data_IF_665273524778
#
_entry.id   IF_665273524778
#
_cell.length_a   1.000
_cell.length_b   1.000
_cell.length_c   1.000
_cell.angle_alpha   90.00
_cell.angle_beta   90.00
_cell.angle_gamma   90.00
#
_symmetry.space_group_name_H-M   'P 1'
#
loop_
_entity.id
_entity.type
_entity.pdbx_description
1 polymer ?
#
# COMPACT_ATOMS: atom_id res chain seq x y z
N UNK A 1 -4.23 -24.68 23.80
CA UNK A 1 -3.04 -23.90 23.18
C UNK A 1 -3.44 -23.28 21.81
N UNK A 2 -3.59 -21.75 21.62
CA UNK A 2 -3.02 -21.02 20.19
C UNK A 2 -1.97 -21.24 19.27
N UNK A 3 -2.16 -21.66 18.01
CA UNK A 3 -1.48 -22.20 17.25
C UNK A 3 -0.37 -20.95 17.39
N UNK A 4 0.58 -20.92 16.49
CA UNK A 4 1.78 -20.28 16.18
C UNK A 4 1.29 -19.08 14.87
N UNK A 5 0.11 -19.90 14.27
CA UNK A 5 -0.26 -18.97 13.20
C UNK A 5 -0.77 -18.00 13.88
N UNK A 6 -2.18 -18.46 14.50
CA UNK A 6 -3.31 -17.33 15.10
C UNK A 6 -2.07 -16.18 15.73
N UNK A 7 -1.46 -16.35 16.69
CA UNK A 7 -0.45 -15.60 17.28
C UNK A 7 0.08 -14.39 16.48
N UNK A 8 0.47 -15.11 14.97
CA UNK A 8 1.05 -14.12 13.96
C UNK A 8 0.06 -13.10 13.81
N UNK A 9 -1.29 -13.80 13.00
CA UNK A 9 -2.67 -12.97 12.54
C UNK A 9 -2.87 -12.13 13.24
N UNK A 10 -3.26 -12.45 14.81
CA UNK A 10 -3.49 -11.71 15.97
C UNK A 10 -2.48 -9.96 16.15
N UNK A 11 -1.18 -10.26 16.26
CA UNK A 11 -0.04 -9.48 15.99
C UNK A 11 -0.16 -8.36 14.94
N UNK A 12 -0.42 -8.94 13.74
CA UNK A 12 -0.72 -8.25 12.62
C UNK A 12 -1.97 -7.44 12.69
N UNK A 13 -2.88 -7.95 13.14
CA UNK A 13 -4.24 -7.06 13.52
C UNK A 13 -4.05 -5.99 14.36
N UNK A 14 -3.71 -6.28 15.56
CA UNK A 14 -2.91 -5.36 16.69
C UNK A 14 -2.67 -4.39 15.91
N UNK A 15 -1.02 -4.31 15.26
CA UNK A 15 -0.24 -3.75 14.53
C UNK A 15 -0.89 -2.75 13.56
N UNK A 16 -1.88 -3.02 12.41
CA UNK A 16 -2.44 -2.56 11.86
C UNK A 16 -3.62 -1.60 12.64
N UNK A 17 -4.70 -2.24 13.64
CA UNK A 17 -5.18 -1.25 14.07
C UNK A 17 -4.74 -0.29 15.45
N UNK A 18 -3.58 -0.40 15.74
CA UNK A 18 -2.91 0.38 16.43
C UNK A 18 -2.07 1.85 15.45
N UNK A 19 -1.70 1.68 14.20
CA UNK A 19 -1.24 2.31 13.21
C UNK A 19 -2.44 3.29 12.60
N UNK A 20 -3.66 2.71 12.33
CA UNK A 20 -4.56 3.39 11.99
C UNK A 20 -4.62 4.14 12.84
N UNK A 21 -5.18 3.72 13.55
CA UNK A 21 -5.73 4.66 14.44
C UNK A 21 -4.89 6.20 15.11
N UNK A 22 -3.59 6.01 15.60
CA UNK A 22 -2.83 7.06 14.90
C UNK A 22 -2.89 7.78 14.27
N UNK A 23 -2.64 7.38 12.79
CA UNK A 23 -2.87 8.37 11.68
C UNK A 23 -3.87 8.69 11.90
N UNK A 24 -4.88 8.43 11.56
CA UNK A 24 -6.11 9.25 11.70
C UNK A 24 -6.35 10.33 12.91
N UNK A 25 -6.22 9.94 13.76
CA UNK A 25 -6.12 11.11 14.56
C UNK A 25 -5.18 12.32 14.61
N UNK A 26 -4.03 11.91 13.70
CA UNK A 26 -3.10 13.43 12.98
C UNK A 26 -3.94 13.14 12.02
N UNK A 27 -4.40 12.73 10.72
CA UNK A 27 -4.72 13.28 9.90
C UNK A 27 -5.93 13.88 10.19
N UNK A 28 -6.87 13.87 11.11
CA UNK A 28 -7.72 14.74 11.76
C UNK A 28 -7.05 16.04 12.11
N UNK A 29 -6.55 16.24 12.67
CA UNK A 29 -5.38 17.49 13.58
C UNK A 29 -5.06 18.05 12.10
N UNK A 30 -4.26 17.53 10.97
CA UNK A 30 -3.77 17.96 9.84
C UNK A 30 -4.79 18.68 9.33
N UNK A 31 -5.87 17.96 9.06
CA UNK A 31 -6.74 18.52 8.22
C UNK A 31 -7.67 20.04 9.06
N UNK A 32 -7.68 19.98 10.30
CA UNK A 32 -8.35 21.11 11.04
C UNK A 32 -7.37 22.09 10.71
N UNK A 33 -6.07 22.02 10.95
CA UNK A 33 -5.07 23.10 11.03
C UNK A 33 -5.27 23.54 9.62
N UNK A 34 -5.20 23.08 8.62
CA UNK A 34 -4.94 23.26 7.02
C UNK A 34 -6.47 24.34 6.86
N UNK A 35 -7.42 23.50 7.35
CA UNK A 35 -8.58 24.82 7.42
C UNK A 35 -8.32 26.21 7.87
N UNK A 36 -8.07 25.85 9.02
CA UNK A 36 -7.79 27.54 9.85
C UNK A 36 -6.82 28.10 9.09
N UNK A 37 -5.66 27.55 8.57
CA UNK A 37 -4.44 28.01 7.65
C UNK A 37 -4.98 28.80 6.63
N UNK A 38 -6.24 27.72 6.00
CA UNK A 38 -6.98 28.36 4.37
C UNK A 38 -7.30 29.41 4.34
N UNK A 39 -8.37 29.53 6.09
CA UNK A 39 -9.17 30.62 6.15
C UNK A 39 -8.38 31.73 6.98
N UNK A 40 -7.16 31.66 7.40
CA UNK A 40 -6.38 33.11 7.22
C UNK A 40 -4.77 32.65 7.59
N UNK A 41 -4.86 33.48 6.24
CA UNK A 41 -3.14 33.14 5.57
C UNK A 41 -2.54 33.93 6.76
N UNK A 42 -2.27 34.25 7.64
CA UNK A 42 -1.48 34.92 8.85
C UNK A 42 -1.70 34.16 9.65
N UNK A 43 -2.28 32.85 9.88
CA UNK A 43 -2.24 32.01 11.09
C UNK A 43 -1.28 31.00 11.04
N UNK A 44 0.18 31.43 10.93
CA UNK A 44 1.13 30.76 11.09
C UNK A 44 1.21 29.44 11.93
N UNK A 45 0.79 29.64 12.78
CA UNK A 45 0.09 28.50 14.13
C UNK A 45 -0.34 27.67 13.52
N UNK A 46 -1.72 27.34 13.01
CA UNK A 46 -2.37 26.66 11.76
C UNK A 46 -1.15 25.88 11.15
N UNK A 47 -0.30 27.11 10.36
CA UNK A 47 0.54 26.39 9.19
C UNK A 47 1.28 25.24 9.91
N UNK A 48 2.27 25.78 10.87
CA UNK A 48 2.88 24.84 11.64
C UNK A 48 2.11 23.28 12.25
N UNK A 49 1.09 23.51 12.85
CA UNK A 49 0.38 22.17 13.09
C UNK A 49 0.18 21.68 11.97
N UNK A 50 -0.45 22.16 10.97
CA UNK A 50 -0.83 21.32 9.64
C UNK A 50 0.58 20.45 8.91
N UNK A 51 1.56 21.31 8.71
CA UNK A 51 2.77 20.56 8.40
C UNK A 51 3.46 19.88 9.21
N UNK A 52 3.74 19.76 10.67
CA UNK A 52 4.19 19.38 11.77
C UNK A 52 3.17 17.59 11.67
N UNK A 53 1.66 17.87 11.71
CA UNK A 53 0.87 16.57 11.91
C UNK A 53 1.47 15.44 10.53
N UNK A 54 1.46 16.55 9.27
CA UNK A 54 1.82 15.79 7.86
C UNK A 54 3.52 14.96 8.46
N UNK A 55 4.29 15.66 8.69
CA UNK A 55 5.73 15.29 9.33
C UNK A 55 5.19 13.84 10.71
N UNK A 56 4.74 13.52 11.02
CA UNK A 56 4.24 12.86 12.09
C UNK A 56 3.57 11.58 11.49
N UNK A 57 2.66 11.67 10.66
CA UNK A 57 2.20 10.57 9.81
C UNK A 57 3.55 10.19 9.24
N UNK A 58 4.33 10.93 7.99
CA UNK A 58 5.44 10.32 7.69
C UNK A 58 6.40 9.57 8.32
N UNK A 59 6.61 9.69 10.06
CA UNK A 59 7.18 8.99 10.72
C UNK A 59 6.46 7.73 11.45
N UNK A 60 5.74 7.75 11.67
CA UNK A 60 4.50 6.57 12.12
C UNK A 60 4.52 5.52 10.53
N UNK A 61 4.29 5.92 9.45
CA UNK A 61 4.61 4.75 7.96
C UNK A 61 5.93 4.43 8.11
N UNK A 62 6.86 4.94 8.55
CA UNK A 62 8.59 5.00 8.63
C UNK A 62 8.66 3.96 9.95
N UNK A 63 8.01 4.33 10.64
CA UNK A 63 8.39 3.38 11.63
C UNK A 63 7.32 1.81 12.05
N UNK A 64 5.92 1.76 11.27
CA UNK A 64 5.87 0.84 11.13
C UNK A 64 6.32 -0.13 9.90
N UNK A 65 6.89 0.60 9.03
CA UNK A 65 7.62 -0.11 7.68
C UNK A 65 8.89 -0.71 8.60
N UNK A 66 9.25 -0.25 9.57
CA UNK A 66 10.18 -0.90 10.43
C UNK A 66 9.80 -1.81 11.23
N UNK A 67 8.76 -1.94 11.91
CA UNK A 67 8.26 -3.15 12.56
C UNK A 67 7.88 -4.14 11.77
N UNK A 68 7.40 -3.90 10.70
CA UNK A 68 6.79 -5.15 9.28
C UNK A 68 7.87 -5.83 9.02
N UNK A 69 9.10 -4.83 9.17
CA UNK A 69 10.39 -5.46 8.41
C UNK A 69 11.34 -6.44 9.66
N UNK A 70 10.98 -6.62 10.66
CA UNK A 70 11.05 -7.07 11.34
C UNK A 70 9.82 -8.30 11.94
N UNK A 71 9.27 -8.20 11.94
CA UNK A 71 7.94 -9.22 12.07
C UNK A 71 8.44 -10.18 10.66
N UNK A 72 8.44 -11.66 11.87
CA UNK A 72 8.93 -12.85 11.35
C UNK A 72 7.74 -13.41 11.04
N UNK A 73 6.73 -13.38 9.77
CA UNK A 73 5.87 -13.81 9.26
C UNK A 73 6.11 -15.20 9.35
N UNK A 74 5.42 -16.56 9.73
CA UNK A 74 5.72 -17.87 9.31
C UNK A 74 4.94 -18.06 7.87
N UNK A 75 5.91 -18.67 7.45
CA UNK A 75 5.80 -19.21 5.93
C UNK A 75 4.69 -20.33 5.63
N UNK A 76 3.68 -20.48 6.47
CA UNK A 76 2.70 -21.34 6.05
C UNK A 76 0.96 -20.69 6.57
N UNK A 77 0.98 -19.42 6.43
CA UNK A 77 -0.48 -18.73 7.09
C UNK A 77 -0.19 -18.08 6.10
N UNK A 78 -1.06 -17.79 4.86
CA UNK A 78 -1.27 -17.47 3.61
C UNK A 78 -2.19 -16.11 4.01
N UNK A 79 -2.80 -15.67 5.14
CA UNK A 79 -4.19 -15.05 5.80
C UNK A 79 -2.63 -14.12 6.60
N UNK A 80 -1.88 -14.27 7.56
CA UNK A 80 -0.73 -13.87 7.84
C UNK A 80 0.16 -13.12 6.33
N UNK A 81 0.30 -13.63 5.62
CA UNK A 81 1.15 -13.31 4.51
C UNK A 81 0.55 -12.55 4.08
N UNK A 82 -0.66 -12.50 3.62
CA UNK A 82 -2.10 -11.84 2.75
C UNK A 82 -1.43 -9.91 3.47
N UNK A 83 -2.07 -10.39 4.93
CA UNK A 83 -2.09 -8.89 5.88
C UNK A 83 -0.76 -8.38 5.52
N UNK A 84 0.62 -9.06 6.16
CA UNK A 84 1.92 -8.08 6.28
C UNK A 84 2.09 -7.62 4.54
N UNK A 85 1.96 -8.54 3.98
CA UNK A 85 2.63 -7.68 2.20
C UNK A 85 1.46 -6.77 2.02
N UNK A 86 0.18 -6.44 2.03
CA UNK A 86 -1.06 -5.66 1.65
C UNK A 86 -0.33 -4.19 2.90
N UNK A 87 0.16 -4.12 4.33
CA UNK A 87 0.59 -3.61 5.15
C UNK A 87 1.89 -2.67 4.80
N UNK A 88 2.91 -3.75 4.00
CA UNK A 88 3.66 -3.26 3.68
C UNK A 88 4.06 -2.58 2.69
N UNK A 89 2.69 -3.17 1.47
CA UNK A 89 2.65 -2.45 0.15
C UNK A 89 2.00 -0.65 0.45
N UNK A 90 0.97 -1.05 1.73
CA UNK A 90 0.36 0.70 2.06
C UNK A 90 1.82 1.75 2.26
N UNK A 91 2.57 1.08 3.15
CA UNK A 91 3.42 1.39 3.93
C UNK A 91 4.98 2.03 2.82
N UNK A 92 5.10 1.58 2.11
CA UNK A 92 5.85 1.62 1.05
C UNK A 92 5.34 3.08 -0.19
N UNK A 93 4.22 2.64 -0.59
CA UNK A 93 3.60 3.31 -1.56
C UNK A 93 3.24 4.88 -0.88
N UNK A 94 2.93 4.49 0.30
CA UNK A 94 2.49 6.67 1.09
C UNK A 94 3.92 7.25 1.20
N UNK A 95 5.24 6.74 1.62
CA UNK A 95 6.21 6.96 1.38
C UNK A 95 6.36 7.43 -0.11
N UNK A 96 6.38 6.41 -1.20
CA UNK A 96 6.93 6.99 -2.22
C UNK A 96 6.15 8.49 -2.69
N UNK A 97 4.88 8.24 -2.20
CA UNK A 97 4.02 9.33 -2.70
C UNK A 97 4.21 10.72 -1.91
N UNK A 98 5.12 10.60 -0.88
CA UNK A 98 5.90 11.99 -0.09
C UNK A 98 6.64 11.80 -0.88
N UNK A 99 7.37 11.48 -1.49
CA UNK A 99 8.86 11.29 -2.14
C UNK A 99 10.03 11.46 -1.03
N UNK A 100 9.32 10.75 -0.46
CA UNK A 100 10.65 9.99 1.01
C UNK A 100 11.54 9.00 0.36
N UNK A 101 13.24 9.57 1.00
CA UNK A 101 14.34 8.30 0.22
C UNK A 101 13.78 6.56 0.19
N UNK A 102 14.07 6.14 -0.64
CA UNK A 102 13.75 4.55 -0.87
C UNK A 102 14.35 4.08 0.66
N UNK A 103 13.50 2.66 1.31
CA UNK A 103 14.43 2.05 2.47
C UNK A 103 15.30 1.82 1.76
N UNK A 104 15.49 0.82 0.54
CA UNK A 104 17.03 0.55 -0.05
C UNK A 104 17.18 0.78 -1.47
N UNK A 105 19.05 0.81 -1.07
CA UNK A 105 19.25 1.72 -1.81
C UNK A 105 18.98 1.30 -3.30
N UNK A 106 18.80 0.10 -3.80
CA UNK A 106 18.79 -0.47 -4.68
C UNK A 106 17.28 -0.79 -5.73
N UNK A 107 16.13 -0.17 -5.03
CA UNK A 107 14.77 -0.20 -5.52
C UNK A 107 13.95 0.90 -4.55
N UNK A 108 13.34 1.92 -5.94
CA UNK A 108 11.99 2.72 -4.67
C UNK A 108 11.53 2.12 -4.33
N UNK A 109 10.48 2.88 -3.54
CA UNK A 109 9.31 2.61 -2.86
C UNK A 109 8.60 2.14 -3.31
N UNK A 110 8.07 2.75 -4.91
CA UNK A 110 7.08 2.18 -5.71
C UNK A 110 7.35 0.67 -6.11
N UNK A 111 8.39 0.62 -6.18
CA UNK A 111 8.56 -1.22 -6.71
C UNK A 111 8.61 -1.59 -5.73
N UNK A 112 9.32 -1.29 -4.52
CA UNK A 112 8.71 -2.36 -3.23
C UNK A 112 7.33 -2.39 -2.52
N UNK A 113 6.47 -1.27 -3.18
CA UNK A 113 5.18 -1.32 -3.11
C UNK A 113 4.29 -2.57 -3.96
N UNK A 114 4.85 -2.28 -5.68
CA UNK A 114 4.48 -3.50 -6.37
C UNK A 114 4.90 -4.70 -6.03
N UNK A 115 6.10 -4.78 -5.60
CA UNK A 115 6.27 -6.19 -5.16
C UNK A 115 5.18 -7.00 -4.08
N UNK A 116 5.45 -6.40 -3.22
CA UNK A 116 4.55 -6.89 -2.29
C UNK A 116 3.27 -7.38 -2.85
N UNK A 117 1.86 -6.30 -3.80
CA UNK A 117 0.82 -6.85 -3.77
C UNK A 117 1.32 -7.50 -5.19
N UNK A 118 2.08 -7.95 -5.69
CA UNK A 118 2.48 -9.07 -6.93
C UNK A 118 2.18 -10.23 -5.71
N UNK A 119 3.06 -10.30 -4.45
CA UNK A 119 3.06 -11.21 -3.67
C UNK A 119 1.74 -11.99 -2.75
N UNK A 120 1.00 -10.98 -2.95
CA UNK A 120 -0.60 -10.83 -2.66
C UNK A 120 -1.04 -11.80 -3.60
N UNK A 121 -0.94 -11.27 -4.97
CA UNK A 121 -1.50 -11.75 -6.32
C UNK A 121 -1.11 -13.77 -6.06
N UNK A 122 0.24 -13.83 -5.84
CA UNK A 122 0.83 -15.08 -6.01
C UNK A 122 -0.50 -16.05 -4.89
N UNK A 123 -0.46 -15.32 -3.52
CA UNK A 123 -1.31 -15.92 -2.65
C UNK A 123 -2.86 -15.90 -3.42
N UNK A 124 -2.99 -15.10 -3.26
CA UNK A 124 -4.79 -15.23 -3.84
C UNK A 124 -5.27 -16.08 -5.20
N UNK A 125 -4.47 -15.93 -6.05
CA UNK A 125 -4.48 -16.97 -7.26
C UNK A 125 -4.67 -18.36 -6.82
N UNK A 126 -3.76 -18.75 -5.99
CA UNK A 126 -4.40 -20.50 -5.57
C UNK A 126 -5.64 -20.94 -4.45
N UNK A 127 -5.81 -19.25 -3.82
CA UNK A 127 -6.88 -19.12 -2.53
C UNK A 127 -8.23 -18.78 -3.04
N UNK A 128 -8.19 -18.16 -3.83
CA UNK A 128 -9.65 -17.34 -4.25
C UNK A 128 -9.90 -17.19 -5.47
N UNK A 129 -11.33 -17.35 -6.14
CA UNK A 129 -11.57 -16.73 -7.13
C UNK A 129 -11.72 -15.55 -7.61
N UNK A 130 -10.85 -15.25 -8.81
CA UNK A 130 -10.98 -14.16 -9.60
C UNK A 130 -12.30 -13.00 -9.20
N UNK A 131 -13.04 -13.69 -9.14
CA UNK A 131 -14.46 -12.84 -9.17
C UNK A 131 -15.12 -12.15 -7.64
N UNK A 132 -14.01 -12.59 -6.69
CA UNK A 132 -14.04 -12.71 -5.37
C UNK A 132 -13.95 -11.18 -5.24
N UNK A 133 -14.84 -10.28 -4.08
CA UNK A 133 -14.90 -8.94 -4.19
C UNK A 133 -13.50 -8.47 -3.89
N UNK A 134 -12.65 -8.96 -2.27
CA UNK A 134 -10.96 -8.85 -2.44
C UNK A 134 -10.26 -8.76 -2.94
N UNK A 135 -10.23 -10.31 -4.03
CA UNK A 135 -9.64 -10.00 -5.14
C UNK A 135 -9.59 -8.77 -6.03
N UNK A 136 -10.91 -8.59 -6.24
CA UNK A 136 -11.01 -7.43 -7.25
C UNK A 136 -10.32 -5.94 -6.55
N UNK A 137 -10.76 -5.63 -5.16
CA UNK A 137 -10.25 -4.54 -4.47
C UNK A 137 -8.68 -4.47 -4.41
N UNK A 138 -7.60 -5.54 -4.61
CA UNK A 138 -6.50 -5.64 -4.32
C UNK A 138 -6.31 -5.14 -5.94
N UNK A 139 -7.07 -5.79 -6.64
CA UNK A 139 -6.74 -5.61 -8.10
C UNK A 139 -6.95 -4.01 -8.73
N UNK A 140 -7.77 -3.24 -8.23
CA UNK A 140 -8.24 -2.51 -8.20
C UNK A 140 -6.96 -1.09 -7.76
N UNK A 141 -6.36 -1.79 -6.34
CA UNK A 141 -5.67 -1.07 -5.19
C UNK A 141 -4.37 -1.20 -6.56
N UNK A 142 -3.72 -2.20 -6.87
CA UNK A 142 -2.53 -2.12 -7.42
C UNK A 142 -2.51 -1.59 -9.02
N UNK A 143 -3.77 -1.60 -9.20
CA UNK A 143 -3.97 -0.67 -10.72
C UNK A 143 -3.67 1.06 -10.82
N UNK A 144 -4.22 1.50 -9.13
CA UNK A 144 -3.32 2.83 -8.52
C UNK A 144 -2.50 3.07 -8.51
N UNK A 145 -1.69 1.76 -7.97
CA UNK A 145 -0.61 2.06 -7.01
C UNK A 145 0.43 2.10 -8.67
N UNK A 146 0.28 1.26 -9.76
CA UNK A 146 1.48 1.13 -11.00
C UNK A 146 0.82 2.43 -11.78
N UNK A 147 -0.13 3.10 -11.92
CA UNK A 147 -0.45 4.22 -12.57
C UNK A 147 0.36 5.20 -11.52
N UNK A 148 0.23 5.52 -10.24
CA UNK A 148 0.97 6.39 -9.57
C UNK A 148 2.76 6.47 -10.16
N UNK A 149 3.43 4.97 -10.09
CA UNK A 149 4.08 4.60 -10.40
C UNK A 149 4.58 5.16 -12.00
N UNK A 150 3.81 4.74 -12.81
CA UNK A 150 4.42 5.28 -13.59
C UNK A 150 4.25 6.62 -14.04
N UNK A 151 3.16 8.07 -13.39
CA UNK A 151 2.96 9.40 -13.08
C UNK A 151 4.72 9.73 -12.66
N UNK A 152 4.94 8.63 -11.57
CA UNK A 152 6.81 8.97 -10.80
C UNK A 152 7.68 8.96 -11.67
N UNK A 153 7.35 8.23 -12.62
CA UNK A 153 8.44 8.11 -13.80
C UNK A 153 8.89 9.24 -14.89
N UNK A 154 7.30 9.60 -15.03
CA UNK A 154 7.35 10.38 -15.84
C UNK A 154 6.62 10.43 -17.38
N UNK A 155 5.76 8.98 -17.14
CA UNK A 155 5.66 8.08 -18.61
C UNK A 155 3.84 8.69 -17.99
N UNK A 156 3.47 9.48 -18.72
CA UNK A 156 2.01 10.54 -18.27
C UNK A 156 1.91 11.74 -18.84
N UNK A 157 2.92 12.45 -19.23
CA UNK A 157 2.60 13.72 -20.09
C UNK A 157 2.53 13.37 -21.12
N UNK A 158 1.80 13.72 -22.30
CA UNK A 158 1.39 13.77 -23.16
C UNK A 158 1.78 15.32 -24.11
N UNK A 159 2.95 15.88 -23.37
CA UNK A 159 3.89 16.83 -24.31
C UNK A 159 5.23 17.18 -24.06
N UNK A 160 6.18 17.37 -25.05
CA UNK A 160 7.24 17.09 -25.36
C UNK A 160 8.20 18.13 -24.44
N UNK A 161 7.97 18.10 -22.87
CA UNK A 161 9.08 18.38 -21.96
C UNK A 161 9.37 17.61 -21.41
N UNK A 162 10.42 17.16 -21.80
CA UNK A 162 11.47 16.06 -20.99
C UNK A 162 11.33 17.27 -19.43
N UNK A 163 11.01 16.75 -18.09
CA UNK A 163 11.63 17.07 -16.93
C UNK A 163 10.69 16.72 -15.65
N UNK A 164 11.25 15.37 -15.02
CA UNK A 164 11.61 15.50 -13.80
C UNK A 164 11.28 14.13 -13.45
N UNK A 165 12.32 13.12 -14.13
CA UNK A 165 12.80 11.99 -13.42
C UNK A 165 12.97 12.19 -12.19
N UNK A 166 12.14 12.12 -11.09
CA UNK A 166 12.31 12.32 -9.47
C UNK A 166 14.00 11.91 -9.16
N UNK A 167 14.64 12.36 -8.33
CA UNK A 167 16.31 12.55 -8.27
C UNK A 167 16.28 10.75 -7.62
N UNK A 168 15.52 10.40 -7.06
CA UNK A 168 15.76 8.75 -6.38
C UNK A 168 15.11 7.67 -7.45
N UNK A 169 14.60 7.98 -8.90
CA UNK A 169 14.05 7.00 -10.17
C UNK A 169 15.39 6.77 -10.84
N UNK A 170 15.69 5.44 -11.11
CA UNK A 170 16.41 4.96 -12.21
C UNK A 170 16.26 4.38 -13.11
N UNK A 171 17.06 3.69 -14.07
CA UNK A 171 16.31 2.97 -14.99
C UNK A 171 16.16 1.84 -15.02
N UNK A 172 16.20 1.21 -13.58
CA UNK A 172 16.15 0.34 -13.11
C UNK A 172 14.48 0.62 -12.73
N UNK A 173 14.17 1.59 -12.03
CA UNK A 173 12.25 2.02 -11.95
C UNK A 173 11.85 1.46 -12.94
N UNK A 174 11.98 2.46 -14.32
CA UNK A 174 11.44 2.65 -15.49
C UNK A 174 11.47 0.95 -15.86
N UNK A 175 12.33 0.06 -15.78
CA UNK A 175 12.32 -1.33 -16.10
C UNK A 175 11.50 -1.53 -15.07
N UNK A 176 11.27 -1.97 -13.64
CA UNK A 176 9.92 -1.92 -12.79
C UNK A 176 8.83 -1.99 -13.18
N UNK A 177 8.88 -0.29 -13.66
CA UNK A 177 7.01 -0.55 -13.67
C UNK A 177 7.04 -0.66 -14.92
N UNK A 178 7.13 -1.13 -16.03
CA UNK A 178 7.09 -1.92 -16.85
C UNK A 178 7.07 -3.22 -16.95
N UNK A 179 7.63 -3.59 -16.01
CA UNK A 179 6.98 -5.24 -15.16
C UNK A 179 5.54 -5.47 -14.50
N UNK A 180 5.66 -4.29 -13.63
CA UNK A 180 4.57 -3.75 -13.49
C UNK A 180 2.86 -4.24 -14.06
N UNK A 181 3.55 -2.74 -14.79
CA UNK A 181 2.29 -2.85 -15.95
C UNK A 181 2.03 -3.68 -16.38
N UNK A 182 2.80 -4.90 -16.87
CA UNK A 182 2.13 -5.95 -17.92
C UNK A 182 1.96 -6.95 -16.84
N UNK A 183 2.35 -7.21 -15.44
CA UNK A 183 1.60 -8.47 -14.44
C UNK A 183 0.06 -7.66 -14.01
N UNK A 184 -0.33 -5.78 -14.17
CA UNK A 184 -1.48 -5.63 -13.79
C UNK A 184 -2.54 -6.33 -15.16
N UNK A 185 -1.98 -5.60 -16.73
CA UNK A 185 -2.66 -6.29 -17.90
C UNK A 185 -3.21 -7.88 -17.75
N UNK A 186 -1.50 -8.91 -17.46
CA UNK A 186 -2.98 -9.66 -17.05
C UNK A 186 -3.52 -10.42 -15.97
N UNK A 187 -3.26 -9.79 -14.93
CA UNK A 187 -4.43 -10.41 -14.41
C UNK A 187 -5.65 -9.34 -14.54
N UNK A 188 -5.47 -8.02 -15.10
CA UNK A 188 -7.00 -7.99 -16.00
C UNK A 188 -7.72 -8.62 -16.89
N UNK A 189 -6.83 -9.31 -17.70
CA UNK A 189 -7.41 -10.21 -18.69
C UNK A 189 -7.67 -11.47 -18.00
N UNK A 190 -7.33 -12.02 -16.92
CA UNK A 190 -7.66 -12.83 -16.07
C UNK A 190 -9.08 -13.10 -15.65
N UNK A 191 -9.20 -11.45 -15.03
CA UNK A 191 -10.60 -11.03 -14.60
C UNK A 191 -11.80 -11.33 -15.05
N UNK A 192 -11.15 -10.50 -16.58
CA UNK A 192 -12.25 -10.77 -17.89
C UNK A 192 -12.65 -12.36 -18.19
N UNK A 193 -11.55 -12.86 -17.86
CA UNK A 193 -11.46 -14.13 -18.96
C UNK A 193 -11.95 -15.42 -18.10
N UNK A 194 -12.62 -15.62 -16.71
CA UNK A 194 -12.84 -16.97 -16.56
C UNK A 194 -13.76 -16.59 -15.38
N UNK A 195 -14.88 -17.34 -15.52
CA UNK A 195 -15.74 -17.81 -14.23
C UNK A 195 -15.23 -19.69 -13.88
N UNK A 196 -14.57 -19.57 -13.03
CA UNK A 196 -13.56 -20.94 -12.75
C UNK A 196 -14.25 -20.87 -11.31
N UNK A 197 -15.39 -21.70 -10.65
CA UNK A 197 -15.17 -21.83 -9.33
C UNK A 197 -14.49 -22.70 -8.75
N UNK A 198 -13.94 -21.94 -7.65
CA UNK A 198 -12.91 -22.80 -6.83
C UNK A 198 -13.65 -22.45 -5.32
N UNK A 199 -14.17 -23.53 -4.32
CA UNK A 199 -14.50 -23.78 -3.44
C UNK A 199 -13.88 -23.61 -2.39
N UNK A 200 -12.58 -22.59 -1.63
CA UNK A 200 -12.15 -22.76 -0.42
C UNK A 200 -12.51 -22.13 0.57
N UNK A 201 -11.99 -23.17 2.08
CA UNK A 201 -12.78 -22.63 2.86
C UNK A 201 -12.06 -21.28 3.67
N UNK A 202 -10.93 -20.85 2.90
CA UNK A 202 -10.16 -19.36 3.08
C UNK A 202 -10.94 -18.15 2.64
N UNK A 203 -11.59 -18.74 2.03
CA UNK A 203 -12.84 -17.22 1.57
C UNK A 203 -13.20 -16.35 2.56
N UNK A 204 -13.71 -16.86 3.97
CA UNK A 204 -14.21 -16.61 5.09
C UNK A 204 -13.30 -15.53 5.43
N UNK A 205 -11.99 -16.10 6.02
CA UNK A 205 -10.73 -15.33 6.56
C UNK A 205 -10.56 -14.24 6.14
N UNK A 206 -10.17 -14.83 4.92
CA UNK A 206 -9.97 -13.24 3.53
C UNK A 206 -10.94 -12.27 3.45
N UNK A 207 -12.17 -12.78 3.71
CA UNK A 207 -13.58 -11.50 3.28
C UNK A 207 -13.85 -10.93 5.01
N UNK A 208 -13.36 -11.18 6.00
CA UNK A 208 -13.13 -10.19 7.23
C UNK A 208 -11.57 -9.79 7.22
N UNK A 209 -10.75 -9.48 6.54
CA UNK A 209 -9.48 -9.02 6.54
C UNK A 209 -10.27 -7.57 5.40
N UNK A 210 -10.93 -8.02 4.56
CA UNK A 210 -11.31 -7.22 3.45
C UNK A 210 -12.14 -6.14 4.26
N UNK A 211 -12.76 -6.03 5.52
CA UNK A 211 -13.46 -5.12 5.85
C UNK A 211 -12.56 -4.21 7.21
N UNK A 212 -11.12 -5.10 6.88
CA UNK A 212 -10.44 -3.82 8.15
C UNK A 212 -9.48 -3.25 7.14
N UNK A 213 -8.98 -3.62 5.76
CA UNK A 213 -8.09 -3.06 4.97
C UNK A 213 -8.94 -2.37 3.71
N UNK A 214 -10.35 -2.52 3.70
CA UNK A 214 -10.94 -1.13 3.06
C UNK A 214 -10.93 0.36 3.92
N UNK A 215 -10.73 0.18 5.15
CA UNK A 215 -11.31 1.69 5.61
C UNK A 215 -9.88 2.57 5.49
N UNK A 216 -9.03 2.43 5.11
CA UNK A 216 -7.37 2.87 4.91
C UNK A 216 -7.45 3.65 4.10
N UNK A 217 -8.15 4.00 2.93
CA UNK A 217 -8.08 4.62 1.72
C UNK A 217 -8.63 6.32 1.76
N UNK A 218 -8.13 7.16 2.71
CA UNK A 218 -8.46 8.64 1.98
C UNK A 218 -7.25 9.26 1.86
#
# INVERSE_FOLDING_TARGET
>A
MASTSDRNTDYLRFLQQFYINLIETHQIQMNISERQFLADRGNMRAYREWTGNKMKICDLYTSWLVELNKCATSTFDDVARTMHAMMTADCYWFLAKLNKPPFSPRCSNYSKACENLEHVFTILNESLNISNPFYQHVLAKYEKLVNDYRMAIGEGTLSGTSKHVPLNMTAWDISKCKEASRTLKNLKERSRGRHESKKSGISTQILQLSRLMLSTLV
#
